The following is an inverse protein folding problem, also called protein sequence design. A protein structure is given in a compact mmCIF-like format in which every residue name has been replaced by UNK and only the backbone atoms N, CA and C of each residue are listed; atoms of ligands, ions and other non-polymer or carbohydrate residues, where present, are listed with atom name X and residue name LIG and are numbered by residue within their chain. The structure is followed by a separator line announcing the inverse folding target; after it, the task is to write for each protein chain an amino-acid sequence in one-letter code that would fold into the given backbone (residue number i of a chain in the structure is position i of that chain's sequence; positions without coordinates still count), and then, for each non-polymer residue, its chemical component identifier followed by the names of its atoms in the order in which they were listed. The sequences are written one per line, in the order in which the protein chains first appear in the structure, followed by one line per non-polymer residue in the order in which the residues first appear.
data_IF_956390551784
#
_entry.id   IF_956390551784
#
_cell.length_a   1.000
_cell.length_b   1.000
_cell.length_c   1.000
_cell.angle_alpha   90.00
_cell.angle_beta   90.00
_cell.angle_gamma   90.00
#
_symmetry.space_group_name_H-M   'P 1'
#
loop_
_entity.id
_entity.type
_entity.pdbx_description
1 polymer ?
#
# COMPACT_ATOMS: atom_id res chain seq x y z
N UNK A 1 18.30 -33.71 -22.61
CA UNK A 1 18.33 -32.44 -23.38
C UNK A 1 16.81 -31.40 -23.64
N UNK A 2 16.81 -30.40 -23.12
CA UNK A 2 16.09 -29.66 -22.44
C UNK A 2 14.15 -29.48 -22.83
N UNK A 3 13.67 -29.91 -21.94
CA UNK A 3 13.10 -28.67 -21.08
C UNK A 3 12.50 -27.67 -22.10
N UNK A 4 10.50 -27.27 -21.96
CA UNK A 4 10.41 -26.09 -21.06
C UNK A 4 8.84 -26.41 -21.11
N UNK A 5 8.52 -26.44 -20.01
CA UNK A 5 7.29 -26.30 -19.09
C UNK A 5 6.94 -24.74 -19.52
N UNK A 6 5.86 -23.94 -20.24
CA UNK A 6 5.63 -22.63 -20.11
C UNK A 6 4.13 -22.86 -19.21
N UNK A 7 4.10 -23.17 -17.85
CA UNK A 7 3.07 -22.78 -16.90
C UNK A 7 3.02 -21.29 -16.80
N UNK A 8 2.33 -20.42 -17.67
CA UNK A 8 2.27 -19.32 -17.25
C UNK A 8 1.22 -19.25 -16.29
N UNK A 9 1.67 -18.65 -14.89
CA UNK A 9 1.30 -18.75 -13.66
C UNK A 9 0.34 -17.23 -13.62
N UNK A 10 -0.92 -17.49 -14.56
CA UNK A 10 -1.62 -16.05 -14.53
C UNK A 10 -2.03 -16.06 -12.77
N UNK A 11 -1.96 -15.13 -12.30
CA UNK A 11 -2.12 -15.05 -10.89
C UNK A 11 -3.64 -14.49 -10.42
N UNK A 12 -4.75 -15.19 -10.38
CA UNK A 12 -6.43 -15.48 -10.48
C UNK A 12 -6.33 -14.62 -9.63
N UNK A 13 -7.27 -13.76 -10.19
CA UNK A 13 -7.93 -13.02 -9.30
C UNK A 13 -9.30 -13.35 -8.93
N UNK A 14 -9.02 -13.78 -7.27
CA UNK A 14 -10.09 -14.72 -6.86
C UNK A 14 -11.07 -13.78 -6.11
N UNK A 15 -12.09 -14.18 -6.96
CA UNK A 15 -13.86 -13.58 -6.21
C UNK A 15 -14.20 -13.86 -4.61
N UNK A 16 -13.91 -13.09 -3.99
CA UNK A 16 -14.86 -13.58 -2.60
C UNK A 16 -15.71 -12.83 -2.81
N UNK A 17 -16.75 -13.81 -2.47
CA UNK A 17 -18.00 -13.14 -1.39
C UNK A 17 -17.95 -12.63 -0.10
N UNK A 18 -17.59 -11.69 -0.06
CA UNK A 18 -17.40 -11.13 0.95
C UNK A 18 -17.45 -9.44 0.63
N UNK A 19 -18.39 -8.39 1.12
CA UNK A 19 -18.82 -6.64 0.79
C UNK A 19 -17.30 -6.57 -0.86
N UNK A 20 -17.64 -6.19 -1.79
CA UNK A 20 -16.97 -6.12 -2.73
C UNK A 20 -16.32 -4.74 -2.85
N UNK A 21 -15.22 -4.53 -1.94
CA UNK A 21 -14.48 -3.65 -2.22
C UNK A 21 -14.43 -3.08 -3.33
N UNK A 22 -15.04 -1.79 -4.25
CA UNK A 22 -14.67 -1.37 -5.24
C UNK A 22 -13.31 -0.46 -5.20
N UNK A 23 -12.52 -0.45 -6.01
CA UNK A 23 -11.49 -0.30 -6.50
C UNK A 23 -11.24 0.70 -7.67
N UNK A 24 -10.58 1.85 -7.15
CA UNK A 24 -9.82 3.05 -7.99
C UNK A 24 -8.47 2.92 -8.07
N UNK A 25 -8.31 4.11 -9.06
CA UNK A 25 -6.41 4.41 -9.67
C UNK A 25 -5.81 3.74 -8.89
N UNK A 26 -4.70 2.88 -9.28
CA UNK A 26 -3.10 2.94 -8.30
C UNK A 26 -2.28 2.54 -8.89
N UNK A 27 -1.10 2.53 -8.24
CA UNK A 27 0.32 2.06 -8.77
C UNK A 27 0.89 0.85 -7.54
N UNK A 28 1.61 -0.19 -8.29
CA UNK A 28 1.88 -1.19 -7.39
C UNK A 28 3.08 -1.66 -8.02
N UNK A 29 3.85 -2.55 -7.26
CA UNK A 29 5.07 -3.39 -7.61
C UNK A 29 5.03 -4.49 -7.23
N UNK A 30 5.95 -5.73 -7.45
CA UNK A 30 6.20 -7.27 -7.33
C UNK A 30 5.46 -7.86 -8.29
N UNK A 31 5.99 -9.15 -7.33
CA UNK A 31 6.45 -9.60 -6.08
C UNK A 31 8.17 -9.46 -6.58
N UNK A 32 8.45 -9.13 -5.77
CA UNK A 32 10.40 -9.10 -6.03
C UNK A 32 10.77 -10.38 -6.17
N UNK A 33 11.80 -10.80 -6.87
CA UNK A 33 12.44 -11.75 -7.86
C UNK A 33 13.02 -12.46 -6.20
N UNK A 34 13.34 -14.03 -6.37
CA UNK A 34 13.56 -14.96 -6.06
C UNK A 34 14.55 -14.78 -5.00
N UNK A 35 14.66 -14.70 -3.53
CA UNK A 35 15.68 -14.11 -2.70
C UNK A 35 16.43 -12.94 -2.50
N UNK A 36 14.93 -12.27 -2.67
CA UNK A 36 14.64 -10.47 -1.97
C UNK A 36 13.47 -10.24 -1.43
N UNK A 37 13.25 -9.49 -0.48
CA UNK A 37 12.01 -9.23 -0.29
C UNK A 37 11.97 -7.46 0.19
N UNK A 38 11.14 -6.56 0.75
CA UNK A 38 11.03 -5.16 0.76
C UNK A 38 11.61 -5.24 2.37
N UNK A 39 12.85 -4.59 2.59
CA UNK A 39 13.37 -4.62 3.79
C UNK A 39 12.57 -2.84 4.58
N UNK A 40 12.39 -1.88 3.64
CA UNK A 40 11.97 -0.90 4.01
C UNK A 40 11.39 -0.29 2.86
N UNK A 41 10.18 0.63 2.95
CA UNK A 41 9.14 1.22 1.94
C UNK A 41 8.68 2.19 2.60
N UNK A 42 8.51 3.73 2.22
CA UNK A 42 8.22 4.95 2.41
C UNK A 42 7.23 5.23 1.23
N UNK A 43 6.41 6.54 1.78
CA UNK A 43 5.68 7.07 0.84
C UNK A 43 4.76 8.21 1.49
N UNK A 44 4.96 9.24 0.64
CA UNK A 44 4.07 10.43 1.71
C UNK A 44 2.79 10.40 0.63
N UNK A 45 1.34 10.41 1.07
CA UNK A 45 0.31 10.94 1.01
C UNK A 45 0.27 12.28 0.78
N UNK A 46 -0.19 13.41 0.07
CA UNK A 46 -0.76 14.66 -0.05
C UNK A 46 -2.59 14.67 0.01
N UNK A 47 -2.85 14.99 1.43
CA UNK A 47 -4.15 14.01 1.60
C UNK A 47 -5.08 15.34 0.45
N UNK A 48 -5.93 14.32 -0.13
CA UNK A 48 -7.30 15.31 -0.91
C UNK A 48 -8.48 16.06 0.05
N UNK A 49 -9.18 16.62 -0.34
CA UNK A 49 -10.50 17.02 0.42
C UNK A 49 -11.10 15.14 0.94
N UNK A 50 -11.90 15.52 1.81
CA UNK A 50 -12.77 14.42 1.98
C UNK A 50 -13.65 13.85 0.97
N UNK A 51 -14.44 12.63 0.36
CA UNK A 51 -15.28 12.32 -0.10
C UNK A 51 -16.12 13.18 -0.39
N UNK A 52 -16.60 13.30 -1.57
CA UNK A 52 -17.73 13.97 -1.02
C UNK A 52 -19.21 13.14 -1.87
N UNK A 53 -19.98 13.33 -0.99
CA UNK A 53 -21.35 12.49 -1.20
C UNK A 53 -20.96 11.28 -0.75
N UNK A 54 -20.30 10.72 -0.04
CA UNK A 54 -19.72 9.28 0.57
C UNK A 54 -21.00 9.10 1.64
N UNK A 55 -21.63 7.48 1.26
CA UNK A 55 -22.05 7.25 2.63
C UNK A 55 -21.20 6.33 2.93
N UNK A 56 -20.26 5.60 2.08
CA UNK A 56 -19.38 4.43 2.28
C UNK A 56 -18.27 5.03 3.38
N UNK A 57 -17.25 3.80 2.94
CA UNK A 57 -15.97 3.53 4.07
C UNK A 57 -15.00 3.87 2.53
N UNK A 58 -14.49 5.35 3.09
CA UNK A 58 -13.19 5.38 1.50
C UNK A 58 -12.26 5.28 2.43
N UNK A 59 -11.28 4.79 1.95
CA UNK A 59 -9.10 4.49 2.22
C UNK A 59 -8.49 4.71 1.28
N UNK A 60 -7.44 5.60 1.49
CA UNK A 60 -6.54 5.80 0.69
C UNK A 60 -4.91 5.22 1.55
N UNK A 61 -4.67 4.04 0.85
CA UNK A 61 -3.74 3.61 1.32
C UNK A 61 -2.17 2.96 0.77
N UNK A 62 -1.07 2.86 1.39
CA UNK A 62 -0.17 2.46 0.68
C UNK A 62 0.36 0.99 1.56
N UNK A 63 0.17 -0.08 0.89
CA UNK A 63 1.06 -1.33 1.72
C UNK A 63 1.80 -1.76 1.07
N UNK A 64 2.22 -3.01 1.93
CA UNK A 64 2.90 -4.60 1.19
C UNK A 64 1.89 -5.72 1.15
N UNK A 65 2.20 -6.90 0.59
CA UNK A 65 1.44 -8.01 0.69
C UNK A 65 2.93 -8.90 0.87
N UNK A 66 2.68 -10.11 2.03
CA UNK A 66 3.51 -10.90 2.05
C UNK A 66 3.87 -12.47 1.52
N UNK A 67 4.78 -13.00 1.63
CA UNK A 67 5.04 -14.34 0.91
C UNK A 67 3.67 -14.98 2.04
N UNK A 68 3.56 -14.87 2.97
CA UNK A 68 2.90 -15.90 3.75
C UNK A 68 1.20 -15.16 3.73
N UNK A 69 1.16 -13.97 3.01
CA UNK A 69 -0.99 -13.52 2.99
C UNK A 69 -0.95 -12.55 3.80
N UNK A 70 -0.28 -11.63 4.37
CA UNK A 70 -0.26 -10.93 5.37
C UNK A 70 -0.37 -9.14 4.41
N UNK A 71 -1.07 -8.12 4.84
CA UNK A 71 -1.13 -6.91 4.24
C UNK A 71 -1.02 -5.85 5.09
N UNK A 72 0.84 -5.38 5.03
CA UNK A 72 0.92 -4.06 6.20
C UNK A 72 0.60 -3.72 5.71
N UNK A 73 -0.13 -2.56 5.87
CA UNK A 73 -0.32 -1.04 5.49
C UNK A 73 -0.87 -0.08 6.16
N UNK A 74 -0.84 1.48 5.91
CA UNK A 74 -1.25 2.51 6.95
C UNK A 74 -2.12 3.03 5.96
N UNK A 75 -3.54 3.45 6.62
CA UNK A 75 -4.33 4.15 5.74
C UNK A 75 -4.79 5.76 6.58
N UNK A 76 -5.66 6.61 5.41
CA UNK A 76 -6.50 7.70 5.92
C UNK A 76 -7.98 7.12 5.04
N UNK A 77 -8.63 6.70 6.39
CA UNK A 77 -9.73 6.46 6.50
C UNK A 77 -10.67 7.51 6.66
N UNK A 78 -12.00 7.50 5.60
CA UNK A 78 -13.18 8.52 5.90
C UNK A 78 -14.29 7.72 5.80
N UNK A 79 -14.99 7.73 7.12
CA UNK A 79 -16.46 7.81 7.15
C UNK A 79 -17.16 8.45 8.07
N UNK A 80 -18.22 9.08 7.59
CA UNK A 80 -19.13 10.35 7.44
C UNK A 80 -18.42 11.46 8.71
N UNK A 81 -17.65 11.98 8.23
CA UNK A 81 -16.73 12.52 8.90
C UNK A 81 -15.89 13.87 7.72
N UNK A 82 -15.64 14.90 8.64
CA UNK A 82 -15.08 16.10 7.59
C UNK A 82 -13.72 16.03 7.68
N UNK A 83 -13.07 15.02 8.09
CA UNK A 83 -11.67 14.90 8.43
C UNK A 83 -11.17 13.11 7.90
N UNK A 84 -9.95 13.47 7.61
CA UNK A 84 -9.26 11.82 7.26
C UNK A 84 -8.88 11.08 8.82
N UNK A 85 -9.54 9.92 8.96
CA UNK A 85 -8.82 9.04 10.01
C UNK A 85 -7.28 8.44 9.55
N UNK A 86 -5.63 9.00 10.57
CA UNK A 86 -4.76 8.40 10.28
C UNK A 86 -4.48 7.11 11.12
N UNK A 87 -4.36 6.15 11.00
CA UNK A 87 -3.40 5.28 11.38
C UNK A 87 -2.67 3.72 10.59
N UNK A 88 -1.82 3.25 11.47
CA UNK A 88 -1.08 1.92 11.07
C UNK A 88 -2.36 1.23 10.75
N UNK A 89 -2.01 -0.02 10.41
CA UNK A 89 -2.93 -1.11 9.82
C UNK A 89 -2.54 -2.43 9.39
N UNK A 90 -2.97 -3.75 9.68
CA UNK A 90 -2.33 -4.97 9.09
C UNK A 90 -3.36 -6.06 9.19
N UNK A 91 -3.56 -6.36 7.92
CA UNK A 91 -4.56 -7.85 7.48
C UNK A 91 -3.70 -8.85 7.87
N UNK A 92 -3.81 -9.43 9.08
CA UNK A 92 -3.44 -10.62 9.06
C UNK A 92 -3.86 -11.74 8.46
N UNK A 93 -3.23 -12.81 7.55
CA UNK A 93 -4.31 -13.79 7.16
C UNK A 93 -4.11 -15.35 8.16
N UNK A 94 -5.66 -15.62 8.20
CA UNK A 94 -6.27 -16.19 9.08
C UNK A 94 -6.60 -17.58 8.87
N UNK A 95 -6.82 -17.85 7.27
CA UNK A 95 -7.05 -18.90 6.77
C UNK A 95 -7.01 -18.06 5.14
N UNK A 96 -7.57 -19.26 4.21
CA UNK A 96 -7.53 -19.06 2.51
C UNK A 96 -8.48 -17.66 2.29
N UNK A 97 -9.25 -17.92 2.78
CA UNK A 97 -10.41 -16.47 2.45
C UNK A 97 -10.69 -15.90 3.99
N UNK A 98 -9.53 -15.66 4.66
CA UNK A 98 -9.82 -14.84 6.16
C UNK A 98 -8.76 -14.06 6.49
N UNK A 99 -8.94 -13.01 6.71
CA UNK A 99 -8.01 -12.29 7.31
C UNK A 99 -8.28 -11.35 8.93
N UNK A 100 -8.03 -11.01 9.68
CA UNK A 100 -8.01 -10.23 10.91
C UNK A 100 -7.25 -9.02 10.78
N UNK A 101 -7.87 -7.90 10.97
CA UNK A 101 -7.42 -6.56 11.27
C UNK A 101 -6.62 -6.36 12.66
N UNK A 102 -5.84 -6.12 12.20
CA UNK A 102 -4.98 -5.39 13.81
C UNK A 102 -4.35 -4.37 13.17
N UNK A 103 -5.24 -2.93 14.46
CA UNK A 103 -4.57 -2.00 13.93
C UNK A 103 -4.16 -0.76 15.27
N UNK A 104 -3.30 0.29 14.64
CA UNK A 104 -4.33 0.68 16.20
C UNK A 104 -5.21 1.65 16.62
N UNK A 105 -5.91 2.06 17.87
CA UNK A 105 -7.41 2.37 18.86
C UNK A 105 -7.37 3.48 18.40
N UNK A 106 -5.81 4.63 18.02
CA UNK A 106 -6.22 5.96 17.94
C UNK A 106 -5.88 6.59 17.54
N UNK A 107 -6.58 6.44 15.58
CA UNK A 107 -6.79 7.33 14.68
C UNK A 107 -6.26 8.93 14.97
N UNK A 108 -5.86 9.65 14.13
CA UNK A 108 -5.37 10.79 14.33
C UNK A 108 -5.85 11.71 13.56
N UNK A 109 -6.69 12.21 13.18
CA UNK A 109 -7.64 13.59 12.41
C UNK A 109 -6.31 14.06 11.58
N UNK A 110 -6.50 14.04 10.29
CA UNK A 110 -5.76 14.65 9.32
C UNK A 110 -6.98 15.48 8.07
N UNK A 111 -6.23 16.79 7.72
CA UNK A 111 -7.35 17.32 6.12
C UNK A 111 -6.30 17.43 5.34
N UNK A 112 -7.26 17.98 3.86
CA UNK A 112 -6.54 18.32 3.20
C UNK A 112 -5.01 19.17 3.49
N UNK A 113 -3.99 18.53 2.29
CA UNK A 113 -2.68 19.09 2.41
C UNK A 113 -1.71 18.23 3.06
N UNK A 114 -2.41 17.83 4.24
CA UNK A 114 -1.65 17.45 5.12
C UNK A 114 -0.99 16.14 4.50
N UNK A 115 0.72 16.03 4.98
CA UNK A 115 1.36 15.38 4.25
C UNK A 115 1.59 13.78 5.23
N UNK A 116 0.79 12.68 4.93
CA UNK A 116 0.86 12.06 5.31
C UNK A 116 2.08 10.75 4.99
N UNK A 117 2.80 10.66 6.01
CA UNK A 117 3.91 9.48 5.81
C UNK A 117 3.75 8.17 6.21
N UNK A 118 3.68 7.62 5.53
CA UNK A 118 3.48 6.25 5.62
C UNK A 118 5.02 5.16 5.61
N UNK A 119 5.53 4.82 6.91
CA UNK A 119 6.95 3.84 6.69
C UNK A 119 6.88 2.68 7.07
N UNK A 120 7.30 1.63 6.39
CA UNK A 120 7.42 0.33 6.95
C UNK A 120 8.72 0.01 6.63
N UNK A 121 9.45 -0.64 8.15
CA UNK A 121 10.95 -1.26 8.22
C UNK A 121 10.61 -2.34 8.57
N UNK A 122 11.35 -3.48 8.32
CA UNK A 122 12.11 -4.70 9.03
C UNK A 122 12.88 -4.21 9.99
N UNK A 123 12.41 -5.04 10.96
CA UNK A 123 13.54 -4.77 12.43
C UNK A 123 13.71 -6.62 12.47
N UNK A 124 15.23 -6.55 12.57
CA UNK A 124 16.28 -7.85 12.19
C UNK A 124 15.97 -8.77 13.60
N UNK A 125 15.84 -7.66 14.68
CA UNK A 125 15.58 -8.86 15.90
C UNK A 125 14.35 -9.30 16.52
N UNK A 126 13.08 -8.66 16.03
CA UNK A 126 12.23 -9.09 16.57
C UNK A 126 11.68 -9.70 14.97
N UNK A 127 11.89 -9.45 13.92
CA UNK A 127 11.43 -10.10 12.40
C UNK A 127 10.26 -9.74 11.97
N UNK A 128 9.85 -8.74 12.78
CA UNK A 128 8.63 -8.21 12.51
C UNK A 128 8.78 -6.60 11.20
N UNK A 129 7.60 -6.13 11.10
CA UNK A 129 7.92 -4.66 10.20
C UNK A 129 7.25 -4.33 11.10
N UNK A 130 7.44 -2.95 11.46
CA UNK A 130 7.02 -1.78 12.34
C UNK A 130 6.78 -0.79 11.15
N UNK A 131 5.38 -0.34 11.46
CA UNK A 131 4.80 0.61 11.12
C UNK A 131 5.64 2.11 11.74
N UNK A 132 5.57 3.21 10.48
CA UNK A 132 5.37 4.25 11.58
C UNK A 132 4.70 5.41 10.72
N UNK A 133 3.81 6.18 11.30
CA UNK A 133 2.67 6.76 9.92
C UNK A 133 2.83 8.74 10.95
N UNK A 134 3.37 9.39 10.05
CA UNK A 134 3.34 10.89 10.49
C UNK A 134 2.54 11.63 9.84
N UNK A 135 1.69 12.85 10.81
CA UNK A 135 1.45 13.64 9.80
C UNK A 135 2.14 14.83 9.88
N UNK A 136 2.47 15.44 8.79
CA UNK A 136 3.44 16.39 8.59
C UNK A 136 4.81 16.41 9.22
N UNK A 137 5.39 15.13 9.33
CA UNK A 137 6.67 14.87 10.23
C UNK A 137 6.43 14.49 11.78
N UNK A 138 5.78 14.81 11.98
CA UNK A 138 5.12 14.17 13.42
C UNK A 138 4.33 13.11 13.52
N UNK A 139 5.41 11.51 14.00
CA UNK A 139 4.83 10.10 14.52
C UNK A 139 3.19 10.59 14.92
N UNK A 140 2.05 9.66 14.54
CA UNK A 140 0.98 10.01 15.65
C UNK A 140 0.45 8.09 15.52
N UNK A 141 1.34 7.30 14.75
CA UNK A 141 0.68 5.61 15.31
C UNK A 141 2.23 4.77 14.65
N UNK A 142 2.51 3.82 15.76
CA UNK A 142 2.97 2.58 15.30
C UNK A 142 2.55 1.86 15.33
N UNK A 143 3.24 0.19 14.87
CA UNK A 143 2.36 -0.78 14.45
C UNK A 143 3.50 -2.11 14.17
N UNK A 144 3.46 -2.75 14.71
CA UNK A 144 4.50 -3.99 14.70
C UNK A 144 3.64 -5.00 14.67
N UNK A 145 3.76 -5.82 13.52
CA UNK A 145 3.21 -7.01 13.04
C UNK A 145 4.17 -8.10 11.67
N UNK A 146 3.46 -8.96 11.93
CA UNK A 146 3.70 -10.13 10.34
C UNK A 146 5.49 -10.51 10.95
N UNK A 147 5.23 -11.10 11.71
CA UNK A 147 6.40 -11.74 12.50
C UNK A 147 7.08 -12.97 11.56
N UNK A 148 8.64 -12.84 10.99
CA UNK A 148 8.92 -13.83 10.25
C UNK A 148 8.39 -13.88 8.38
N UNK A 149 7.49 -13.03 8.41
CA UNK A 149 6.90 -13.09 6.90
C UNK A 149 8.30 -11.96 6.15
N UNK A 150 7.97 -12.09 4.76
CA UNK A 150 8.98 -11.65 4.29
C UNK A 150 8.04 -10.61 2.68
N UNK A 151 8.16 -9.66 2.93
CA UNK A 151 7.00 -8.59 1.89
C UNK A 151 7.45 -8.76 0.86
N UNK A 152 6.61 -8.77 -0.12
CA UNK A 152 6.77 -9.34 -1.95
C UNK A 152 6.42 -7.77 -2.49
N UNK A 153 5.57 -7.02 -2.22
CA UNK A 153 5.19 -6.46 -3.12
C UNK A 153 5.07 -4.68 -2.36
N UNK A 154 4.56 -3.86 -3.17
CA UNK A 154 4.40 -2.78 -2.43
C UNK A 154 3.03 -1.91 -3.48
N UNK A 155 2.37 -1.20 -3.14
CA UNK A 155 1.54 -0.91 -3.81
C UNK A 155 0.31 0.61 -3.03
N UNK A 156 -0.45 1.19 -3.96
CA UNK A 156 -1.28 1.97 -3.37
C UNK A 156 -2.58 2.00 -3.58
N UNK A 157 -3.85 2.06 -3.20
CA UNK A 157 -4.96 2.10 -3.40
C UNK A 157 -6.16 3.29 -3.27
N UNK A 158 -6.89 3.19 -3.98
CA UNK A 158 -8.22 4.38 -3.92
C UNK A 158 -9.58 3.67 -3.64
N UNK A 159 -9.72 3.22 -2.13
CA UNK A 159 -10.67 2.09 -2.21
C UNK A 159 -11.87 2.80 -1.74
N UNK A 160 -12.85 1.81 -1.62
CA UNK A 160 -14.58 2.39 -1.14
C UNK A 160 -14.95 0.72 -0.35
N UNK A 161 -15.93 0.72 0.74
CA UNK A 161 -15.83 -0.52 1.44
C UNK A 161 -16.67 -1.17 0.81
N UNK A 162 -17.28 0.00 -0.86
CA UNK A 162 -18.64 -0.30 -1.65
C UNK A 162 -18.44 0.21 -2.56
N UNK A 163 -19.57 1.01 -3.40
CA UNK A 163 -19.24 1.80 -4.28
C UNK A 163 -20.37 3.07 -3.98
N UNK A 164 -20.30 3.36 -2.33
CA UNK A 164 -21.14 4.50 -2.56
C UNK A 164 -20.29 5.22 -1.36
N UNK A 165 -18.57 5.31 -1.71
CA UNK A 165 -17.73 6.89 -1.58
C UNK A 165 -17.72 7.78 -2.39
N UNK A 166 -19.05 7.87 -3.26
CA UNK A 166 -19.01 9.37 -3.86
C UNK A 166 -17.56 9.73 -4.71
N UNK A 167 -17.16 10.64 -4.85
CA UNK A 167 -16.08 11.29 -5.46
C UNK A 167 -15.02 11.77 -4.48
N UNK A 168 -13.53 10.83 -4.90
CA UNK A 168 -12.35 11.42 -4.56
C UNK A 168 -11.71 11.78 -4.88
N UNK A 169 -11.20 13.12 -4.61
CA UNK A 169 -10.32 14.26 -5.51
C UNK A 169 -9.09 13.35 -5.80
N UNK A 170 -8.10 14.09 -6.75
CA UNK A 170 -7.30 14.01 -7.43
C UNK A 170 -6.14 14.64 -6.26
N UNK A 171 -5.24 13.62 -6.35
CA UNK A 171 -4.19 13.65 -4.85
C UNK A 171 -2.89 12.70 -5.52
N UNK A 172 -1.78 12.72 -4.38
CA UNK A 172 -0.53 12.74 -5.06
C UNK A 172 0.14 11.74 -3.61
N UNK A 173 1.29 10.69 -4.90
CA UNK A 173 1.73 10.10 -3.46
C UNK A 173 3.54 10.33 -3.99
N UNK A 174 3.94 10.96 -3.11
CA UNK A 174 5.49 11.38 -3.01
C UNK A 174 6.65 10.85 -2.00
N UNK A 175 7.24 11.04 -2.45
CA UNK A 175 9.09 10.84 -1.61
C UNK A 175 8.55 9.03 -1.36
N UNK A 176 8.49 8.57 -2.90
CA UNK A 176 8.36 7.20 -2.31
C UNK A 176 9.44 6.35 -2.59
N UNK A 177 10.12 5.37 -2.02
CA UNK A 177 11.32 4.57 -1.63
C UNK A 177 10.67 3.38 -1.46
N UNK A 178 11.76 2.45 -1.58
CA UNK A 178 11.87 1.12 -1.49
C UNK A 178 13.30 0.92 -1.85
N UNK A 179 13.53 -0.49 -0.35
CA UNK A 179 14.82 -0.85 -0.48
C UNK A 179 14.60 -2.29 -0.47
N UNK A 180 15.08 -2.77 -0.93
CA UNK A 180 15.21 -4.79 -1.34
C UNK A 180 16.62 -4.69 -0.48
N UNK A 181 16.51 -6.16 0.28
CA UNK A 181 17.03 -6.97 1.08
C UNK A 181 18.37 -7.69 0.28
N UNK A 182 17.95 -7.98 -1.02
CA UNK A 182 18.71 -8.13 -2.23
C UNK A 182 18.65 -7.51 -3.38
N UNK A 183 19.74 -6.53 -3.87
CA UNK A 183 19.26 -5.98 -5.38
C UNK A 183 18.94 -7.07 -6.54
N UNK A 184 17.89 -6.16 -6.53
CA UNK A 184 16.69 -6.95 -8.05
C UNK A 184 16.34 -6.25 -9.02
N UNK A 185 17.30 -6.21 -10.55
CA UNK A 185 17.30 -4.98 -11.47
C UNK A 185 16.34 -5.26 -12.06
N UNK A 186 15.26 -6.66 -11.97
CA UNK A 186 14.06 -6.84 -12.60
C UNK A 186 12.97 -6.33 -11.92
N UNK A 187 13.06 -5.81 -10.86
CA UNK A 187 11.82 -5.29 -10.08
C UNK A 187 11.00 -4.22 -10.81
N UNK A 188 11.40 -3.54 -11.34
CA UNK A 188 11.04 -2.77 -12.31
C UNK A 188 10.14 -2.82 -13.28
N UNK A 189 9.97 -4.29 -13.57
CA UNK A 189 9.61 -4.80 -14.32
C UNK A 189 7.92 -4.95 -13.93
N UNK A 190 7.99 -5.34 -12.99
CA UNK A 190 6.91 -5.29 -11.96
C UNK A 190 5.98 -4.46 -11.78
N UNK A 191 5.92 -2.59 -12.09
CA UNK A 191 5.86 -1.37 -11.63
C UNK A 191 4.82 -1.63 -12.21
N UNK A 192 3.50 -1.57 -11.94
CA UNK A 192 2.35 -1.28 -13.00
C UNK A 192 1.23 0.17 -12.35
N UNK A 193 0.84 0.99 -13.28
CA UNK A 193 -0.05 2.12 -13.10
C UNK A 193 -1.16 1.44 -13.27
N UNK A 194 -2.32 2.49 -12.82
CA UNK A 194 -4.23 2.04 -13.35
C UNK A 194 -3.79 3.67 -14.69
N UNK A 195 -4.94 3.19 -15.50
CA UNK A 195 -5.38 4.54 -16.72
C UNK A 195 -4.95 5.48 -15.30
N UNK A 196 -4.26 6.78 -16.40
CA UNK A 196 -4.24 8.15 -15.78
C UNK A 196 -3.39 8.75 -14.33
N UNK A 197 -3.00 7.31 -13.81
CA UNK A 197 -1.85 7.53 -12.88
C UNK A 197 -0.51 7.56 -13.76
N UNK A 198 0.42 9.13 -12.85
CA UNK A 198 1.53 8.80 -13.47
C UNK A 198 2.64 8.35 -12.54
N UNK A 199 3.66 8.78 -12.81
CA UNK A 199 5.23 8.55 -11.87
C UNK A 199 6.01 7.43 -12.55
N UNK A 200 7.47 7.67 -12.01
CA UNK A 200 8.01 6.61 -13.11
C UNK A 200 9.14 5.97 -11.73
N UNK A 201 9.30 4.47 -11.30
CA UNK A 201 10.65 4.19 -10.99
C UNK A 201 11.90 4.08 -11.34
N UNK A 202 12.64 4.17 -10.32
CA UNK A 202 14.12 3.94 -11.09
C UNK A 202 15.08 4.10 -9.66
N UNK A 203 16.31 3.61 -10.57
CA UNK A 203 17.36 2.66 -9.31
C UNK A 203 18.62 3.20 -10.01
N UNK A 204 19.30 3.64 -8.79
CA UNK A 204 20.86 3.80 -8.94
C UNK A 204 22.04 3.21 -8.42
N UNK A 205 21.38 2.09 -7.58
CA UNK A 205 22.40 1.02 -7.07
C UNK A 205 22.03 -0.32 -7.67
N UNK A 206 21.99 -0.65 -8.93
CA UNK A 206 21.56 -1.87 -9.81
C UNK A 206 20.58 -2.92 -8.98
N UNK A 207 19.31 -2.24 -8.14
CA UNK A 207 18.25 -2.34 -8.73
C UNK A 207 17.92 -2.56 -6.34
N UNK A 208 18.39 -2.65 -5.72
CA UNK A 208 18.88 -2.49 -4.52
C UNK A 208 17.73 -1.48 -3.45
N UNK A 209 17.93 0.06 -3.93
CA UNK A 209 16.86 0.96 -3.92
C UNK A 209 16.26 1.57 -5.18
N UNK A 210 14.90 1.77 -4.94
CA UNK A 210 14.28 2.40 -5.93
C UNK A 210 13.38 3.26 -5.33
N UNK A 211 13.27 4.64 -6.57
CA UNK A 211 12.38 5.55 -5.44
C UNK A 211 11.28 5.72 -7.20
N UNK A 212 10.46 5.89 -6.69
CA UNK A 212 9.52 6.40 -7.36
C UNK A 212 8.99 7.96 -7.42
N UNK A 213 9.43 8.49 -8.48
CA UNK A 213 8.74 10.36 -8.55
C UNK A 213 7.56 10.14 -8.23
N UNK A 214 7.39 11.78 -7.96
CA UNK A 214 5.57 11.99 -7.61
C UNK A 214 4.95 10.96 -8.72
N UNK A 215 3.40 10.72 -7.93
CA UNK A 215 2.76 10.01 -8.63
C UNK A 215 1.20 10.50 -8.40
N UNK A 216 0.97 11.22 -9.67
CA UNK A 216 -0.69 11.89 -9.68
C UNK A 216 -1.38 10.59 -9.83
N UNK A 217 -2.15 10.50 -8.68
CA UNK A 217 -3.32 9.84 -8.61
C UNK A 217 -4.95 11.17 -9.05
N UNK A 218 -5.49 10.27 -10.45
CA UNK A 218 -6.96 11.14 -11.01
C UNK A 218 -7.71 11.02 -9.94
N UNK A 219 -8.95 12.29 -10.37
CA UNK A 219 -9.76 12.21 -9.40
C UNK A 219 -10.76 10.43 -9.68
N UNK A 220 -11.53 10.19 -8.85
CA UNK A 220 -11.61 8.79 -9.00
C UNK A 220 -13.83 8.75 -8.22
N UNK A 221 -14.36 8.15 -9.03
CA UNK A 221 -16.17 8.34 -8.78
C UNK A 221 -16.09 6.61 -8.45
N UNK A 222 -16.77 6.76 -7.53
CA UNK A 222 -17.25 5.15 -7.11
C UNK A 222 -18.76 4.99 -7.60
#
# INVERSE_FOLDING_TARGET
MPSTNQILSAIAAMAVVCANAAMGPSFSTGPVGSGSWIRDATSTLILPDVPQGSTGVASLWVGMGTDKGDLIQSTADNWDSDAWSIFAYTLTKTGENSQLPIQDENPTPAKKGDRITMHYKYDESTREYVQYVSINGKQVSTLSTSKGHEAMGFGSAVECGAEDCGTIGAHQWVDTKIILDTADPNYIQTFGKAEGVTGDMTTEDGGKTWVISDVDIPSHTF
#
